data_IF_317054873143
#
_entry.id   IF_317054873143
#
_cell.length_a   1.000
_cell.length_b   1.000
_cell.length_c   1.000
_cell.angle_alpha   90.00
_cell.angle_beta   90.00
_cell.angle_gamma   90.00
#
_symmetry.space_group_name_H-M   'P 1'
#
loop_
_entity.id
_entity.type
_entity.pdbx_description
1 polymer ?
#
# COMPACT_ATOMS: atom_id res chain seq x y z
N UNK A 1 4.46 -16.02 -25.80
CA UNK A 1 3.70 -15.16 -24.92
C UNK A 1 4.87 -14.88 -24.71
N UNK A 2 5.12 -13.00 -24.44
CA UNK A 2 5.85 -12.22 -23.93
C UNK A 2 5.58 -11.75 -23.20
N UNK A 3 6.39 -11.99 -21.98
CA UNK A 3 5.74 -11.48 -20.54
C UNK A 3 5.96 -9.83 -20.44
N UNK A 4 5.14 -9.09 -19.90
CA UNK A 4 5.39 -7.66 -20.15
C UNK A 4 6.59 -7.19 -18.98
N UNK A 5 7.39 -8.07 -18.30
CA UNK A 5 8.50 -7.87 -17.27
C UNK A 5 9.77 -8.49 -17.96
N UNK A 6 10.63 -7.61 -18.37
CA UNK A 6 11.65 -8.20 -18.91
C UNK A 6 12.87 -8.53 -18.22
N UNK A 7 12.23 -8.34 -16.98
CA UNK A 7 13.22 -9.50 -16.06
C UNK A 7 12.83 -9.04 -14.95
N UNK A 8 13.17 -9.84 -13.84
CA UNK A 8 12.90 -10.21 -12.34
C UNK A 8 12.89 -8.62 -11.25
N UNK A 9 13.90 -8.76 -11.88
CA UNK A 9 14.65 -7.10 -11.07
C UNK A 9 12.98 -5.89 -11.19
N UNK A 10 13.03 -6.01 -12.80
CA UNK A 10 12.07 -4.89 -13.13
C UNK A 10 10.77 -4.67 -12.30
N UNK A 11 10.18 -6.70 -12.35
CA UNK A 11 9.00 -6.67 -11.94
C UNK A 11 8.92 -6.75 -10.52
N UNK A 12 9.80 -6.45 -9.65
CA UNK A 12 10.17 -6.83 -8.25
C UNK A 12 9.91 -4.83 -8.21
N UNK A 13 10.57 -3.87 -8.69
CA UNK A 13 10.54 -2.41 -8.58
C UNK A 13 9.29 -2.04 -8.95
N UNK A 14 8.84 -2.61 -9.40
CA UNK A 14 7.48 -1.86 -10.20
C UNK A 14 5.80 -2.50 -9.09
N UNK A 15 6.37 -3.58 -8.71
CA UNK A 15 5.57 -4.27 -7.42
C UNK A 15 6.04 -3.20 -6.08
N UNK A 16 7.23 -3.14 -5.58
CA UNK A 16 7.16 -2.16 -5.08
C UNK A 16 6.66 -0.97 -4.86
N UNK A 17 6.94 -0.46 -5.96
CA UNK A 17 6.14 1.04 -6.23
C UNK A 17 4.84 1.14 -6.39
N UNK A 18 4.32 0.02 -6.75
CA UNK A 18 2.41 -0.02 -6.77
C UNK A 18 2.06 -0.15 -5.17
N UNK A 19 2.60 -1.31 -4.57
CA UNK A 19 2.46 -1.24 -3.04
C UNK A 19 2.81 0.24 -2.23
N UNK A 20 4.14 1.00 -2.53
CA UNK A 20 4.00 1.73 -2.35
C UNK A 20 2.41 3.47 -2.12
N UNK A 21 2.53 3.23 -3.76
CA UNK A 21 1.13 4.12 -4.14
C UNK A 21 0.19 3.40 -3.15
N UNK A 22 -0.31 2.32 -3.38
CA UNK A 22 -1.48 2.18 -2.74
C UNK A 22 -1.71 2.21 -1.29
N UNK A 23 -0.48 1.68 -0.70
CA UNK A 23 -0.82 2.14 0.65
C UNK A 23 -0.76 3.42 1.05
N UNK A 24 0.04 4.41 0.58
CA UNK A 24 -0.09 5.99 0.92
C UNK A 24 -0.39 6.68 -0.15
N UNK A 25 -1.17 6.49 -0.68
CA UNK A 25 -1.37 7.56 -2.17
C UNK A 25 -3.05 7.56 -2.49
N UNK A 26 -3.84 6.41 -2.48
CA UNK A 26 -5.23 5.95 -2.71
C UNK A 26 -5.80 6.06 -1.56
N UNK A 27 -7.02 6.97 -0.69
CA UNK A 27 -7.20 6.87 0.28
C UNK A 27 -8.70 5.70 -0.70
N UNK A 28 -8.97 5.08 0.90
CA UNK A 28 -10.23 4.04 0.53
C UNK A 28 -11.59 4.30 0.99
N UNK A 29 -12.74 4.69 0.53
CA UNK A 29 -14.01 4.82 1.30
C UNK A 29 -14.52 4.26 2.20
N UNK A 30 -14.28 2.34 2.21
CA UNK A 30 -13.97 1.67 3.21
C UNK A 30 -13.08 1.55 4.79
N UNK A 31 -12.28 2.57 4.29
CA UNK A 31 -11.48 3.63 5.43
C UNK A 31 -11.57 4.19 5.80
N UNK A 32 -12.73 4.75 5.74
CA UNK A 32 -13.55 6.51 5.88
C UNK A 32 -12.58 7.30 5.23
N UNK A 33 -12.20 7.53 3.74
CA UNK A 33 -11.54 7.72 3.26
C UNK A 33 -9.90 8.77 3.70
N UNK A 34 -9.57 7.20 4.59
CA UNK A 34 -8.11 7.34 4.32
C UNK A 34 -7.53 6.50 3.80
N UNK A 35 -6.08 6.49 3.32
CA UNK A 35 -4.95 5.85 3.17
C UNK A 35 -4.89 4.21 4.14
N UNK A 36 -4.38 3.14 3.31
CA UNK A 36 -4.58 2.06 4.36
C UNK A 36 -3.19 2.41 5.26
N UNK A 37 -1.87 3.39 5.17
CA UNK A 37 -1.18 3.73 6.14
C UNK A 37 -1.64 4.55 7.14
N UNK A 38 -2.81 5.45 6.81
CA UNK A 38 -3.39 6.34 7.66
C UNK A 38 -3.95 5.62 8.88
N UNK A 39 -5.18 4.47 8.27
CA UNK A 39 -5.95 3.24 8.87
C UNK A 39 -4.80 2.34 10.09
N UNK A 40 -3.95 1.99 9.65
CA UNK A 40 -2.43 1.58 10.35
C UNK A 40 -1.87 2.10 11.20
N UNK A 41 -1.53 3.60 11.20
CA UNK A 41 -1.14 4.45 12.47
C UNK A 41 -2.29 4.75 13.59
N UNK A 42 -3.59 5.27 12.96
CA UNK A 42 -4.78 5.10 13.91
C UNK A 42 -5.15 3.73 14.50
N UNK A 43 -4.94 3.01 13.96
CA UNK A 43 -4.90 1.72 14.99
C UNK A 43 -4.06 0.50 15.24
N UNK A 44 -2.56 1.81 15.53
CA UNK A 44 -1.72 1.47 16.09
C UNK A 44 -1.76 2.51 17.84
N UNK A 45 -2.35 4.00 17.52
CA UNK A 45 -2.40 4.61 18.53
C UNK A 45 -3.91 3.97 19.22
N UNK A 46 -4.80 3.33 18.91
CA UNK A 46 -5.73 2.95 19.55
C UNK A 46 -5.52 1.66 20.30
N UNK A 47 -4.42 0.87 20.69
CA UNK A 47 -3.55 -0.09 21.14
C UNK A 47 -3.00 0.19 22.54
N UNK A 48 -2.93 1.35 22.65
CA UNK A 48 -2.69 1.73 24.34
C UNK A 48 -3.39 2.01 25.10
N UNK A 49 -4.92 2.45 25.00
CA UNK A 49 -6.01 2.75 25.88
C UNK A 49 -6.72 1.46 25.89
N UNK A 50 -6.06 0.74 26.69
CA UNK A 50 -7.59 -0.31 27.16
C UNK A 50 -6.88 -1.60 28.18
#
# INVERSE_FOLDING_TARGET
>A
MKTPFTSLARARAVLAACRHDYNQQRPQSSLGNMTPAEMAARSAGNRVGG
#
